data_IF_811381720662
#
_entry.id   IF_811381720662
#
_cell.length_a   1.000
_cell.length_b   1.000
_cell.length_c   1.000
_cell.angle_alpha   90.00
_cell.angle_beta   90.00
_cell.angle_gamma   90.00
#
_symmetry.space_group_name_H-M   'P 1'
#
loop_
_entity.id
_entity.type
_entity.pdbx_description
1 polymer ?
#
# COMPACT_ATOMS: atom_id res chain seq x y z
N UNK A 1 26.28 -14.43 7.29
CA UNK A 1 27.72 -14.53 7.78
C UNK A 1 27.64 -15.07 8.63
N UNK A 2 28.78 -16.21 9.34
CA UNK A 2 29.10 -16.28 10.67
C UNK A 2 30.91 -16.67 10.61
N UNK A 3 32.01 -16.11 11.20
CA UNK A 3 33.08 -16.24 11.05
C UNK A 3 33.36 -16.43 12.53
N UNK A 4 34.40 -18.15 12.24
CA UNK A 4 35.03 -18.37 13.30
C UNK A 4 36.22 -18.92 13.52
N UNK A 5 36.84 -17.81 13.79
CA UNK A 5 38.23 -18.19 13.71
C UNK A 5 39.10 -18.66 15.23
N UNK A 6 40.34 -19.32 15.18
CA UNK A 6 41.39 -18.96 16.07
C UNK A 6 42.83 -18.76 15.71
N UNK A 7 43.04 -16.96 16.05
CA UNK A 7 44.37 -16.57 16.01
C UNK A 7 44.96 -16.27 16.76
N UNK A 8 46.49 -17.33 16.46
CA UNK A 8 47.55 -17.23 17.98
C UNK A 8 46.70 -17.63 18.97
N UNK A 9 46.43 -16.78 20.08
CA UNK A 9 45.83 -16.72 21.19
C UNK A 9 44.53 -16.01 21.53
N UNK A 10 43.80 -16.27 20.24
CA UNK A 10 42.33 -15.27 20.19
C UNK A 10 41.53 -15.93 19.71
N UNK A 11 40.22 -16.34 20.26
CA UNK A 11 38.76 -16.80 19.54
C UNK A 11 38.44 -15.79 18.79
N UNK A 12 37.46 -15.59 17.82
CA UNK A 12 36.98 -14.63 17.52
C UNK A 12 35.67 -15.14 16.43
N UNK A 13 34.53 -15.00 17.21
CA UNK A 13 32.83 -15.62 16.79
C UNK A 13 32.68 -14.35 17.04
N UNK A 14 32.45 -14.27 15.18
CA UNK A 14 31.34 -12.97 14.66
C UNK A 14 30.16 -13.13 14.23
N UNK A 15 28.90 -12.68 14.42
CA UNK A 15 27.67 -13.33 13.40
C UNK A 15 26.95 -12.14 13.19
N UNK A 16 26.36 -12.14 11.75
CA UNK A 16 24.99 -11.23 11.65
C UNK A 16 23.97 -11.62 11.95
N UNK A 17 24.25 -13.15 12.70
CA UNK A 17 22.73 -13.96 12.57
C UNK A 17 21.10 -12.79 13.39
N UNK A 18 22.03 -11.79 14.52
CA UNK A 18 21.27 -10.79 15.21
C UNK A 18 20.75 -9.75 14.07
N UNK A 19 21.96 -9.30 13.24
CA UNK A 19 21.51 -7.93 12.13
C UNK A 19 20.11 -8.51 11.40
N UNK A 20 20.44 -9.70 10.88
CA UNK A 20 19.24 -10.02 10.32
C UNK A 20 18.13 -10.12 10.70
N UNK A 21 17.91 -11.13 11.98
CA UNK A 21 16.16 -11.27 12.81
C UNK A 21 15.99 -10.10 12.60
N UNK A 22 17.11 -8.44 13.59
CA UNK A 22 16.55 -7.01 13.63
C UNK A 22 15.85 -6.55 12.21
N UNK A 23 16.62 -6.98 11.28
CA UNK A 23 16.33 -6.21 9.90
C UNK A 23 14.99 -7.02 8.96
N UNK A 24 14.90 -7.82 9.28
CA UNK A 24 13.39 -8.52 9.20
C UNK A 24 12.37 -8.33 10.01
N UNK A 25 12.17 -7.98 11.44
CA UNK A 25 11.68 -7.52 12.10
C UNK A 25 10.96 -6.21 11.86
N UNK A 26 12.21 -4.81 11.46
CA UNK A 26 12.13 -4.04 11.03
C UNK A 26 11.10 -3.51 9.58
N UNK A 27 11.24 -4.56 8.79
CA UNK A 27 10.17 -4.42 7.73
C UNK A 27 9.56 -5.06 7.52
N UNK A 28 9.05 -5.93 8.31
CA UNK A 28 7.35 -6.44 9.16
C UNK A 28 6.88 -5.21 9.80
N UNK A 29 7.38 -4.44 10.61
CA UNK A 29 6.70 -3.34 11.92
C UNK A 29 6.69 -2.21 10.59
N UNK A 30 7.51 -2.29 9.72
CA UNK A 30 7.34 -0.60 9.04
C UNK A 30 6.00 -1.13 7.81
N UNK A 31 6.20 -2.42 7.28
CA UNK A 31 5.27 -2.52 6.57
C UNK A 31 3.87 -2.65 6.83
N UNK A 32 3.81 -3.05 8.32
CA UNK A 32 2.94 -2.81 9.58
C UNK A 32 2.03 -1.26 9.39
N UNK A 33 3.49 -0.70 10.01
CA UNK A 33 3.09 1.02 9.89
C UNK A 33 2.62 1.49 8.87
N UNK A 34 2.77 1.21 7.83
CA UNK A 34 2.50 1.79 6.47
C UNK A 34 1.02 1.86 6.29
N UNK A 35 0.60 0.16 6.30
CA UNK A 35 -0.97 0.22 6.07
C UNK A 35 -1.70 1.07 6.90
N UNK A 36 -1.25 0.50 7.83
CA UNK A 36 -2.17 1.54 9.35
C UNK A 36 -2.02 2.98 8.92
N UNK A 37 -1.17 3.85 8.62
CA UNK A 37 -1.03 5.11 8.54
C UNK A 37 -1.64 5.38 7.05
N UNK A 38 -1.43 4.75 5.79
CA UNK A 38 -2.51 4.91 4.46
C UNK A 38 -3.62 4.44 5.05
N UNK A 39 -4.32 3.99 6.17
CA UNK A 39 -5.50 3.59 6.03
C UNK A 39 -6.62 5.32 6.13
N UNK A 40 -6.12 5.86 7.17
CA UNK A 40 -7.30 7.47 6.66
C UNK A 40 -7.29 8.24 5.70
N UNK A 41 -5.91 8.40 4.84
CA UNK A 41 -6.09 8.63 3.31
C UNK A 41 -6.65 7.86 2.20
N UNK A 42 -7.22 6.62 2.49
CA UNK A 42 -7.93 5.86 1.58
C UNK A 42 -9.07 6.26 1.18
N UNK A 43 -10.01 6.39 -0.06
CA UNK A 43 -11.17 6.75 -0.32
C UNK A 43 -12.40 5.16 0.23
N UNK A 44 -12.60 6.04 1.36
CA UNK A 44 -13.83 5.00 1.55
C UNK A 44 -15.14 4.84 1.39
N UNK A 45 -15.34 4.09 0.29
CA UNK A 45 -17.29 4.06 0.25
C UNK A 45 -17.95 3.23 0.87
N UNK A 46 -17.11 1.53 0.77
CA UNK A 46 -17.76 0.28 1.29
C UNK A 46 -16.08 -0.40 1.90
N UNK A 47 -15.28 0.52 2.01
CA UNK A 47 -14.31 -0.56 2.24
C UNK A 47 -13.48 -1.40 1.53
N UNK A 48 -13.90 -1.64 0.92
CA UNK A 48 -13.43 -2.59 -0.53
C UNK A 48 -11.51 -2.75 -0.47
N UNK A 49 -11.07 -0.98 -0.89
CA UNK A 49 -9.93 -0.74 -1.12
C UNK A 49 -8.87 -1.08 0.20
N UNK A 50 -9.80 0.10 1.17
CA UNK A 50 -8.61 -0.12 2.31
C UNK A 50 -8.30 -1.28 2.88
N UNK A 51 -9.34 -1.93 2.91
CA UNK A 51 -9.23 -3.84 3.22
C UNK A 51 -8.48 -4.78 2.03
N UNK A 52 -7.83 -4.32 0.88
CA UNK A 52 -7.32 -5.08 0.22
C UNK A 52 -5.80 -4.81 0.06
N UNK A 53 -5.39 -4.20 1.24
CA UNK A 53 -3.83 -4.24 1.25
C UNK A 53 -3.11 -5.52 2.00
N UNK A 54 -2.10 -5.50 0.88
CA UNK A 54 -1.25 -7.19 0.44
C UNK A 54 -0.05 -6.60 0.65
N UNK A 55 0.72 -8.07 0.58
CA UNK A 55 2.51 -7.87 0.82
C UNK A 55 2.45 -8.64 -0.36
N UNK A 56 2.68 -8.31 -1.47
CA UNK A 56 3.14 -9.04 -2.77
C UNK A 56 4.83 -10.41 -2.51
N UNK A 57 5.47 -9.63 -1.85
CA UNK A 57 6.67 -10.50 -1.39
C UNK A 57 6.56 -10.79 0.14
N UNK A 58 4.95 -11.06 0.91
CA UNK A 58 5.44 -11.47 1.86
C UNK A 58 5.52 -10.15 3.17
N UNK A 59 4.86 -10.39 4.36
CA UNK A 59 5.24 -8.94 5.19
C UNK A 59 6.62 -9.15 5.44
N UNK A 60 7.61 -9.38 4.93
CA UNK A 60 8.82 -9.38 5.51
C UNK A 60 9.86 -8.05 4.55
N UNK A 61 8.69 -8.50 3.02
CA UNK A 61 9.67 -8.00 1.93
C UNK A 61 8.90 -6.44 1.62
N UNK A 62 9.96 -5.81 1.08
CA UNK A 62 9.89 -4.21 0.53
C UNK A 62 8.74 -3.93 -0.53
N UNK A 63 7.46 -4.49 -0.89
CA UNK A 63 6.77 -4.43 -1.35
C UNK A 63 5.12 -4.62 -0.60
N UNK A 64 4.39 -3.45 -0.68
CA UNK A 64 2.99 -3.07 0.05
C UNK A 64 2.16 -2.65 -1.06
N UNK A 65 1.36 -3.49 -1.57
CA UNK A 65 -0.34 -2.98 -2.80
C UNK A 65 -1.47 -3.21 -2.12
N UNK A 66 -2.19 -2.39 -2.95
CA UNK A 66 -3.55 -2.74 -2.70
C UNK A 66 -3.99 -2.43 -3.78
N UNK A 67 -5.25 -3.45 -3.84
CA UNK A 67 -6.22 -4.00 -4.73
C UNK A 67 -5.73 -4.63 -5.95
N UNK A 68 -6.32 -4.70 -7.47
CA UNK A 68 -5.74 -5.68 -7.97
C UNK A 68 -7.10 -6.61 -7.97
N UNK A 69 -6.98 -7.33 -9.40
CA UNK A 69 -7.96 -8.20 -9.80
C UNK A 69 -8.49 -9.41 -8.82
N UNK A 70 -6.57 -10.18 -8.44
CA UNK A 70 -6.95 -10.98 -6.98
C UNK A 70 -8.19 -10.21 -6.02
N UNK A 71 -8.03 -9.37 -5.55
CA UNK A 71 -9.08 -9.20 -4.20
C UNK A 71 -10.60 -8.21 -5.02
N UNK A 72 -10.50 -8.14 -6.05
CA UNK A 72 -11.84 -7.83 -6.85
C UNK A 72 -11.74 -6.01 -6.52
N UNK A 73 -11.26 -5.67 -6.65
CA UNK A 73 -10.75 -3.96 -6.61
C UNK A 73 -9.42 -4.01 -7.74
N UNK A 74 -10.51 -3.98 -9.05
CA UNK A 74 -9.83 -3.39 -10.53
C UNK A 74 -9.48 -2.28 -11.07
N UNK A 75 -10.38 -1.56 -10.16
CA UNK A 75 -10.41 0.08 -10.01
C UNK A 75 -9.34 0.87 -8.92
N UNK A 76 -8.94 0.27 -8.45
CA UNK A 76 -7.48 0.60 -7.10
C UNK A 76 -6.95 1.54 -8.23
N UNK A 77 -6.11 1.16 -9.13
CA UNK A 77 -5.20 2.54 -9.97
C UNK A 77 -6.40 3.80 -9.79
N UNK A 78 -7.14 3.88 -11.17
CA UNK A 78 -8.08 4.88 -11.11
C UNK A 78 -8.36 5.68 -9.70
N UNK A 79 -8.50 5.23 -8.20
CA UNK A 79 -8.70 5.61 -7.21
C UNK A 79 -7.40 6.35 -6.74
N UNK A 80 -6.19 5.35 -6.92
CA UNK A 80 -4.81 6.06 -6.12
C UNK A 80 -4.83 7.23 -7.71
N UNK A 81 -5.10 7.45 -8.71
CA UNK A 81 -4.66 8.60 -9.58
C UNK A 81 -5.64 9.83 -9.41
N UNK A 82 -6.81 9.59 -8.64
CA UNK A 82 -8.03 10.38 -8.81
C UNK A 82 -8.55 10.50 -10.29
N UNK A 83 -8.50 10.20 -11.67
CA UNK A 83 -8.80 10.50 -12.41
C UNK A 83 -10.24 9.56 -12.75
N UNK A 84 -11.20 10.03 -13.42
CA UNK A 84 -12.50 9.53 -13.70
C UNK A 84 -11.89 8.28 -15.34
N UNK A 85 -12.29 7.85 -15.39
CA UNK A 85 -11.40 6.84 -16.50
C UNK A 85 -12.69 6.70 -17.69
N UNK A 86 -12.65 7.08 -18.82
CA UNK A 86 -14.22 6.33 -19.52
C UNK A 86 -13.63 6.04 -20.93
N UNK A 87 -14.72 5.51 -22.09
CA UNK A 87 -15.84 6.09 -22.24
C UNK A 87 -16.85 5.52 -21.27
N UNK A 88 -17.49 5.45 -20.06
CA UNK A 88 -18.81 5.08 -19.78
C UNK A 88 -20.02 5.03 -20.83
N UNK A 89 -20.47 4.23 -21.21
CA UNK A 89 -21.54 4.01 -22.37
C UNK A 89 -23.19 3.79 -21.51
N UNK A 90 -23.98 4.57 -21.60
CA UNK A 90 -25.20 4.59 -21.02
C UNK A 90 -25.99 2.89 -21.42
N UNK A 91 -26.58 2.24 -21.29
CA UNK A 91 -27.06 1.12 -21.92
C UNK A 91 -28.69 1.67 -21.42
N UNK A 92 -29.59 0.93 -22.81
CA UNK A 92 -30.90 1.47 -22.41
C UNK A 92 -31.57 0.32 -23.12
N UNK A 93 -32.92 0.53 -21.86
CA UNK A 93 -33.94 -0.63 -22.28
C UNK A 93 -34.72 -0.42 -23.60
N UNK A 94 -36.00 -1.12 -23.82
CA UNK A 94 -37.03 -0.84 -25.21
C UNK A 94 -37.89 0.48 -25.08
N UNK A 95 -37.60 0.78 -23.97
CA UNK A 95 -38.76 2.29 -23.39
C UNK A 95 -37.40 3.53 -23.54
N UNK A 96 -36.30 3.30 -23.73
CA UNK A 96 -35.47 4.28 -23.61
C UNK A 96 -34.91 5.01 -22.23
N UNK A 97 -35.02 4.27 -21.05
CA UNK A 97 -34.54 3.80 -19.70
C UNK A 97 -32.88 3.35 -20.10
N UNK A 98 -32.75 4.80 -18.70
CA UNK A 98 -30.85 4.02 -19.05
C UNK A 98 -31.14 2.79 -17.79
N UNK A 99 -30.51 2.11 -18.03
CA UNK A 99 -30.19 0.10 -17.43
C UNK A 99 -29.10 -0.07 -16.44
N UNK A 100 -28.24 0.60 -17.31
CA UNK A 100 -26.68 -0.10 -17.12
C UNK A 100 -25.19 1.09 -17.74
N UNK A 101 -24.47 1.07 -17.36
CA UNK A 101 -22.89 1.47 -18.23
C UNK A 101 -22.34 0.42 -18.45
N UNK A 102 -21.95 0.54 -19.45
CA UNK A 102 -21.04 -0.18 -20.33
C UNK A 102 -19.30 0.38 -20.27
N UNK A 103 -18.68 -0.09 -20.25
CA UNK A 103 -17.21 0.55 -20.20
C UNK A 103 -16.22 -0.81 -21.38
N UNK A 104 -15.60 0.02 -21.93
CA UNK A 104 -14.65 -0.96 -22.94
C UNK A 104 -13.84 -1.32 -22.31
N UNK A 105 -13.12 -2.11 -22.99
CA UNK A 105 -11.96 -3.33 -22.38
C UNK A 105 -10.62 -2.16 -21.97
N UNK A 106 -9.95 -1.37 -22.56
CA UNK A 106 -9.05 -0.29 -22.49
C UNK A 106 -10.00 1.06 -22.43
N UNK A 107 -10.12 1.22 -20.90
CA UNK A 107 -10.47 2.93 -20.73
C UNK A 107 -9.21 3.80 -20.73
N UNK A 108 -9.88 5.04 -21.10
CA UNK A 108 -9.07 5.98 -21.20
C UNK A 108 -8.88 7.19 -20.45
N UNK A 109 -8.10 8.06 -19.62
CA UNK A 109 -8.15 9.02 -18.94
C UNK A 109 -9.14 10.21 -19.64
N UNK A 110 -10.27 10.86 -18.68
CA UNK A 110 -11.00 12.19 -19.04
C UNK A 110 -10.51 13.30 -19.02
N UNK A 111 -9.18 13.46 -18.41
CA UNK A 111 -9.30 14.60 -17.74
C UNK A 111 -9.77 15.28 -16.31
N UNK A 112 -10.69 14.63 -16.19
CA UNK A 112 -11.92 14.90 -15.27
C UNK A 112 -11.45 14.26 -13.82
N UNK A 113 -10.83 15.33 -12.46
CA UNK A 113 -10.99 14.63 -11.39
C UNK A 113 -11.71 14.05 -10.07
N UNK A 114 -12.04 12.93 -9.97
CA UNK A 114 -12.87 12.40 -9.21
C UNK A 114 -12.66 13.00 -8.10
N UNK A 115 -14.00 12.86 -7.18
CA UNK A 115 -14.13 13.55 -5.90
C UNK A 115 -14.39 12.32 -5.07
N UNK A 116 -13.74 12.23 -4.14
CA UNK A 116 -14.62 11.32 -2.98
C UNK A 116 -15.10 11.92 -1.92
N UNK A 117 -15.73 10.90 -1.26
CA UNK A 117 -16.24 10.89 0.34
C UNK A 117 -15.38 11.09 1.27
N UNK A 118 -15.64 12.10 2.11
CA UNK A 118 -14.86 12.53 3.07
C UNK A 118 -15.73 12.07 4.41
N UNK A 119 -17.05 11.05 4.48
CA UNK A 119 -17.41 11.23 5.94
C UNK A 119 -16.78 9.61 6.32
N UNK A 120 -16.48 8.54 5.96
CA UNK A 120 -16.17 7.52 6.88
C UNK A 120 -14.41 8.07 7.11
N UNK A 121 -13.53 8.17 6.02
CA UNK A 121 -12.08 9.02 5.82
C UNK A 121 -11.93 10.32 5.65
N UNK A 122 -11.88 11.29 6.32
CA UNK A 122 -11.77 12.95 6.17
C UNK A 122 -10.48 13.54 5.52
N UNK A 123 -9.51 12.08 5.76
CA UNK A 123 -7.96 12.77 5.36
C UNK A 123 -7.98 12.10 3.60
N UNK A 124 -8.95 11.27 3.54
CA UNK A 124 -9.65 10.94 2.00
C UNK A 124 -9.17 11.75 0.83
N UNK A 125 -8.32 10.75 -0.05
CA UNK A 125 -6.72 11.47 -1.26
C UNK A 125 -6.80 10.61 -2.04
N UNK A 126 -6.34 11.53 -3.11
CA UNK A 126 -5.73 10.87 -4.04
C UNK A 126 -4.13 10.43 -3.44
N UNK A 127 -3.19 9.33 -4.09
CA UNK A 127 -2.02 9.66 -3.59
C UNK A 127 -1.64 9.22 -2.26
N UNK A 128 -3.08 8.33 -1.52
CA UNK A 128 -2.49 8.11 -0.44
C UNK A 128 -1.44 7.97 0.68
N UNK A 129 -0.58 6.86 -0.09
CA UNK A 129 0.41 6.49 0.16
C UNK A 129 1.38 8.27 0.36
N UNK A 130 1.24 8.41 -0.81
CA UNK A 130 2.53 9.86 -0.66
C UNK A 130 2.04 10.56 0.16
N UNK A 131 0.90 11.11 0.45
CA UNK A 131 -0.36 11.66 1.65
C UNK A 131 0.52 11.53 3.07
N UNK A 132 0.37 9.90 3.60
CA UNK A 132 0.61 9.28 4.31
C UNK A 132 1.81 9.85 4.75
N UNK A 133 2.82 9.25 3.81
CA UNK A 133 4.76 9.14 3.69
C UNK A 133 4.96 10.60 4.57
N UNK A 134 3.58 11.62 3.65
CA UNK A 134 4.38 13.37 3.75
C UNK A 134 4.27 13.49 5.32
N UNK A 135 3.19 12.71 6.05
CA UNK A 135 2.41 13.35 7.81
C UNK A 135 3.76 12.23 8.57
N UNK A 136 3.64 11.23 7.84
CA UNK A 136 4.23 9.97 8.99
C UNK A 136 5.72 9.77 8.74
N UNK A 137 6.70 10.05 7.62
CA UNK A 137 7.82 8.86 6.83
C UNK A 137 9.04 9.29 8.42
N UNK A 138 8.99 10.39 9.58
CA UNK A 138 9.47 10.53 10.47
C UNK A 138 9.61 9.37 11.52
N UNK A 139 8.48 8.88 11.46
CA UNK A 139 7.86 8.40 12.23
C UNK A 139 7.84 6.82 12.15
N UNK A 140 8.07 6.26 10.99
CA UNK A 140 8.83 5.33 10.11
C UNK A 140 9.88 5.04 10.40
N UNK A 141 11.03 6.12 9.74
CA UNK A 141 12.23 6.27 9.81
C UNK A 141 12.78 5.82 11.69
N UNK A 142 11.94 6.22 12.31
CA UNK A 142 12.25 6.08 14.11
C UNK A 142 11.64 5.12 14.32
N UNK A 143 10.76 4.00 14.23
CA UNK A 143 10.65 3.03 14.18
C UNK A 143 11.34 1.81 13.86
N UNK A 144 11.74 1.99 12.57
CA UNK A 144 12.96 1.04 11.93
C UNK A 144 14.40 1.17 12.40
N UNK A 145 14.76 2.61 13.21
CA UNK A 145 16.05 2.61 13.91
C UNK A 145 15.91 2.10 15.38
N UNK A 146 14.75 2.06 16.16
CA UNK A 146 14.43 1.41 17.36
C UNK A 146 14.71 -0.11 17.14
N UNK A 147 14.15 -0.59 16.17
CA UNK A 147 14.00 -2.05 15.87
C UNK A 147 15.81 -2.76 15.48
N UNK A 148 16.03 -1.90 14.71
CA UNK A 148 17.85 -2.48 14.33
C UNK A 148 18.37 -2.25 15.29
N UNK A 149 18.47 -1.62 16.00
CA UNK A 149 19.81 -1.36 17.31
C UNK A 149 18.91 -2.22 18.75
N UNK A 150 18.16 -2.97 18.37
CA UNK A 150 17.30 -4.02 19.21
C UNK A 150 19.05 -5.28 19.50
N UNK A 151 19.02 -5.56 20.63
CA UNK A 151 20.31 -6.79 21.28
C UNK A 151 19.44 -7.75 21.31
#
# INVERSE_FOLDING_TARGET
>A
MRIRQHVGNVDIDISDARIRRNLRECQIALNEQIAADCDPYIPFRQGALAGSVHYPKGIAGGEIAWGGTAYDVPYGHYIYQAEIYGPNIPEYDSEGNIVGWWSPPNKRPTGREMTFSKFHHPQATKEFFEAAKKDHKDEWIKKVKEIAGQN
#
